data_IF_500105436052
#
_entry.id   IF_500105436052
#
_cell.length_a   1.000
_cell.length_b   1.000
_cell.length_c   1.000
_cell.angle_alpha   90.00
_cell.angle_beta   90.00
_cell.angle_gamma   90.00
#
_symmetry.space_group_name_H-M   'P 1'
#
loop_
_entity.id
_entity.type
_entity.pdbx_description
1 polymer ?
#
# COMPACT_ATOMS: atom_id res chain seq x y z
N UNK A 1 14.53 -10.53 6.55
CA UNK A 1 13.10 -11.15 7.30
C UNK A 1 11.80 -11.14 6.21
N UNK A 2 11.39 -11.97 5.63
CA UNK A 2 9.51 -11.62 5.57
C UNK A 2 8.41 -11.56 6.21
N UNK A 3 7.55 -10.43 6.36
CA UNK A 3 6.34 -10.38 6.83
C UNK A 3 5.08 -10.44 6.46
N UNK A 4 3.96 -11.17 6.35
CA UNK A 4 2.71 -11.16 5.59
C UNK A 4 2.13 -9.67 6.62
N UNK A 5 1.54 -9.11 5.99
CA UNK A 5 0.28 -8.37 6.79
C UNK A 5 -0.78 -7.75 5.72
N UNK A 6 -1.93 -7.39 6.06
CA UNK A 6 -2.60 -6.66 5.31
C UNK A 6 -2.59 -5.05 5.82
N UNK A 7 -2.85 -4.45 4.51
CA UNK A 7 -2.45 -2.71 4.21
C UNK A 7 -3.83 -2.60 3.67
N UNK A 8 -4.50 -1.49 4.76
CA UNK A 8 -5.73 -0.68 4.05
C UNK A 8 -5.08 1.00 3.41
N UNK A 9 -5.55 0.93 2.86
CA UNK A 9 -5.02 2.53 2.03
C UNK A 9 -6.59 2.90 1.45
N UNK A 10 -6.46 4.24 1.06
CA UNK A 10 -7.10 4.82 0.16
C UNK A 10 -6.41 5.31 -1.30
N UNK A 11 -6.99 4.19 -2.48
CA UNK A 11 -6.37 5.03 -3.69
C UNK A 11 -6.53 6.12 -4.31
N UNK A 12 -6.13 6.53 -5.20
CA UNK A 12 -6.79 7.73 -6.16
C UNK A 12 -7.91 7.55 -7.00
N UNK A 13 -7.67 6.55 -7.18
CA UNK A 13 -8.32 5.42 -8.38
C UNK A 13 -8.43 3.83 -8.02
N UNK A 14 -10.00 3.59 -8.58
CA UNK A 14 -10.41 2.08 -8.13
C UNK A 14 -10.87 1.51 -9.88
N UNK A 15 -10.34 0.67 -10.41
CA UNK A 15 -10.73 -0.26 -11.22
C UNK A 15 -10.49 0.90 -12.66
N UNK A 16 -9.63 1.66 -12.41
CA UNK A 16 -9.85 3.14 -13.32
C UNK A 16 -10.40 4.13 -13.85
N UNK A 17 -11.48 4.19 -12.26
CA UNK A 17 -12.07 5.39 -12.19
C UNK A 17 -11.66 6.38 -10.65
N UNK A 18 -11.81 7.69 -10.39
CA UNK A 18 -10.97 8.21 -9.95
C UNK A 18 -12.22 7.97 -8.13
N UNK A 19 -11.56 7.60 -7.14
CA UNK A 19 -11.99 7.57 -6.06
C UNK A 19 -12.32 8.66 -5.05
N UNK A 20 -13.59 9.18 -5.80
CA UNK A 20 -14.19 10.16 -5.25
C UNK A 20 -15.06 10.24 -3.62
N UNK A 21 -15.25 9.02 -3.51
CA UNK A 21 -16.25 8.59 -2.37
C UNK A 21 -14.69 8.05 -0.99
N UNK A 22 -13.63 8.03 -1.73
CA UNK A 22 -12.49 8.38 -0.11
C UNK A 22 -12.55 6.78 -0.10
N UNK A 23 -12.71 5.69 -0.48
CA UNK A 23 -13.11 4.01 -0.55
C UNK A 23 -11.81 3.80 0.22
N UNK A 24 -11.92 3.37 0.94
CA UNK A 24 -10.48 2.38 1.41
C UNK A 24 -10.53 0.82 0.83
N UNK A 25 -9.30 0.16 0.12
CA UNK A 25 -8.79 -0.81 -0.26
C UNK A 25 -7.95 -1.82 0.97
N UNK A 26 -8.58 -3.14 1.19
CA UNK A 26 -7.37 -3.63 1.29
C UNK A 26 -6.61 -4.55 0.72
N UNK A 27 -5.76 -4.98 1.06
CA UNK A 27 -4.37 -6.21 0.45
C UNK A 27 -4.27 -6.58 0.96
N UNK A 28 -3.23 -8.05 0.60
CA UNK A 28 -2.53 -8.72 1.31
C UNK A 28 -1.00 -8.24 0.99
N UNK A 29 0.05 -7.86 1.71
CA UNK A 29 1.03 -7.19 1.67
C UNK A 29 2.15 -8.39 2.35
N UNK A 30 3.55 -8.05 1.51
CA UNK A 30 4.31 -8.91 1.86
C UNK A 30 5.90 -7.97 2.02
N UNK A 31 6.34 -7.53 3.56
CA UNK A 31 7.68 -6.97 3.91
C UNK A 31 8.66 -7.63 3.66
N UNK A 32 9.68 -7.18 2.50
CA UNK A 32 10.98 -7.45 1.95
C UNK A 32 11.96 -6.67 2.16
N UNK A 33 13.22 -7.07 1.44
CA UNK A 33 14.12 -6.35 1.55
C UNK A 33 13.77 -4.98 0.46
N UNK A 34 12.89 -5.12 0.09
CA UNK A 34 12.66 -3.77 -1.19
C UNK A 34 11.62 -2.92 -0.46
N UNK A 35 10.99 -2.94 0.59
CA UNK A 35 10.15 -2.96 1.66
C UNK A 35 10.49 -1.25 2.36
N UNK A 36 9.55 -0.39 1.69
CA UNK A 36 10.77 0.85 2.71
C UNK A 36 9.15 2.15 2.51
N UNK A 37 9.32 2.71 4.29
CA UNK A 37 8.83 4.14 3.77
C UNK A 37 10.28 5.36 3.19
N UNK A 38 8.96 5.87 2.12
CA UNK A 38 9.99 7.39 1.85
C UNK A 38 8.89 8.14 1.30
N UNK A 39 9.82 9.46 1.56
CA UNK A 39 8.99 10.61 1.27
C UNK A 39 8.86 10.65 -0.81
N UNK A 40 7.86 11.05 -1.03
CA UNK A 40 7.56 11.34 -2.53
C UNK A 40 8.11 12.87 -2.72
N UNK A 41 8.59 12.74 -4.54
CA UNK A 41 9.04 14.16 -4.82
C UNK A 41 8.16 15.31 -4.36
N UNK A 42 6.28 14.79 -4.42
CA UNK A 42 6.14 16.00 -4.17
C UNK A 42 5.38 15.93 -2.90
N UNK A 43 6.54 15.35 -1.84
CA UNK A 43 6.45 15.84 -0.23
C UNK A 43 5.27 14.99 0.24
N UNK A 44 4.98 13.80 -0.43
CA UNK A 44 4.12 13.12 0.78
C UNK A 44 4.65 11.60 0.94
N UNK A 45 4.09 11.20 2.04
CA UNK A 45 4.89 9.86 2.80
C UNK A 45 3.77 8.59 1.89
N UNK A 46 4.70 7.74 1.66
CA UNK A 46 4.50 6.71 0.55
C UNK A 46 5.21 5.20 1.56
N UNK A 47 4.63 4.45 1.23
CA UNK A 47 5.17 2.79 1.94
C UNK A 47 5.30 1.86 0.65
N UNK A 48 6.73 1.49 0.16
CA UNK A 48 6.08 0.64 -0.95
C UNK A 48 6.44 -0.52 -0.16
N UNK A 49 5.79 -1.99 -0.69
CA UNK A 49 5.39 -3.02 -0.55
C UNK A 49 5.44 -3.83 -1.75
N UNK A 50 5.31 -5.18 -1.47
CA UNK A 50 4.96 -6.12 -2.20
C UNK A 50 3.79 -6.76 -2.31
N UNK A 51 2.69 -6.39 -3.20
CA UNK A 51 1.15 -6.71 -3.53
C UNK A 51 1.07 -8.19 -3.35
N UNK A 52 0.66 -9.58 -2.57
CA UNK A 52 0.42 -10.30 -3.31
C UNK A 52 -0.86 -10.99 -4.01
N UNK A 53 -1.79 -9.93 -4.31
CA UNK A 53 -3.16 -10.38 -4.65
C UNK A 53 -2.48 -9.58 -6.23
N UNK A 54 -1.55 -9.15 -6.31
CA UNK A 54 -1.21 -8.35 -7.57
C UNK A 54 0.02 -8.94 -8.38
N UNK A 55 1.14 -10.12 -7.28
CA UNK A 55 2.43 -10.46 -7.40
C UNK A 55 2.94 -9.26 -8.14
N UNK A 56 3.39 -8.11 -7.41
CA UNK A 56 4.28 -7.08 -7.86
C UNK A 56 4.49 -5.76 -6.99
N UNK A 57 5.35 -4.74 -6.93
CA UNK A 57 5.32 -4.15 -6.06
C UNK A 57 4.50 -2.55 -5.91
N UNK A 58 3.76 -2.36 -5.10
CA UNK A 58 2.85 -1.54 -4.43
C UNK A 58 3.44 -0.04 -3.99
N UNK A 59 2.92 1.07 -4.27
CA UNK A 59 3.16 2.07 -3.26
C UNK A 59 1.73 2.61 -2.54
N UNK A 60 1.40 2.70 -1.16
CA UNK A 60 0.60 3.35 -0.67
C UNK A 60 1.28 4.51 -0.21
N UNK A 61 0.38 5.45 -0.72
CA UNK A 61 0.66 7.09 -0.23
C UNK A 61 -0.20 7.64 0.41
N UNK A 62 -0.05 8.97 1.42
CA UNK A 62 -0.85 9.43 2.40
C UNK A 62 -1.08 8.98 3.27
N UNK A 63 -2.30 8.06 3.58
CA UNK A 63 -2.46 7.18 4.76
C UNK A 63 -2.83 6.36 4.60
N UNK A 64 -1.90 4.96 5.37
CA UNK A 64 -2.42 3.48 5.11
C UNK A 64 -2.02 2.77 6.64
N UNK A 65 -3.09 1.87 6.40
CA UNK A 65 -2.50 1.06 7.71
C UNK A 65 -2.36 -0.16 7.90
N UNK A 66 -1.04 -0.64 8.57
CA UNK A 66 -0.64 -1.94 8.48
C UNK A 66 -1.08 -2.54 9.72
N UNK A 67 -1.80 -4.15 9.57
CA UNK A 67 -2.13 -5.27 10.05
C UNK A 67 -1.32 -5.99 10.32
N UNK A 68 -0.14 -6.49 11.28
CA UNK A 68 0.51 -7.53 11.31
C UNK A 68 -0.67 -9.48 11.41
N UNK A 69 -0.24 -9.73 10.51
CA UNK A 69 -0.72 -11.25 10.14
C UNK A 69 0.15 -11.71 11.32
N UNK A 70 -0.61 -12.19 12.44
CA UNK A 70 0.28 -13.21 13.34
C UNK A 70 0.36 -14.42 13.48
#
# INVERSE_FOLDING_TARGET
MKAKFNIIYVPDTINGKKNIEKKSICRSGMLDEKSKVFTTTSGELAFCYFDLDKNNYRTAKNKWTINLQV
#
